data_IF_541479499069
#
_entry.id   IF_541479499069
#
_cell.length_a   1.000
_cell.length_b   1.000
_cell.length_c   1.000
_cell.angle_alpha   90.00
_cell.angle_beta   90.00
_cell.angle_gamma   90.00
#
_symmetry.space_group_name_H-M   'P 1'
#
loop_
_entity.id
_entity.type
_entity.pdbx_description
1 polymer ?
#
# COMPACT_ATOMS: atom_id res chain seq x y z
N UNK A 1 34.16 14.43 12.52
CA UNK A 1 34.31 15.69 11.75
C UNK A 1 34.39 16.62 9.90
N UNK A 2 33.74 14.83 9.64
CA UNK A 2 34.33 14.66 8.11
C UNK A 2 33.19 14.55 7.44
N UNK A 3 32.28 13.82 8.11
CA UNK A 3 30.99 13.16 7.40
C UNK A 3 29.36 13.79 7.16
N UNK A 4 29.84 14.68 7.49
CA UNK A 4 28.65 15.49 7.93
C UNK A 4 27.95 16.26 6.78
N UNK A 5 29.35 16.90 5.92
CA UNK A 5 28.99 17.81 4.80
C UNK A 5 29.56 17.43 3.46
N UNK A 6 29.04 15.83 3.00
CA UNK A 6 29.01 15.70 1.58
C UNK A 6 27.70 15.55 1.22
N UNK A 7 26.94 16.00 1.86
CA UNK A 7 25.29 16.14 1.74
C UNK A 7 24.98 17.40 0.80
N UNK A 8 25.68 18.72 1.24
CA UNK A 8 25.66 19.36 1.13
C UNK A 8 25.85 20.47 -0.65
N UNK A 9 27.00 19.95 -1.35
CA UNK A 9 26.95 20.17 -2.72
C UNK A 9 27.94 19.43 -3.68
N UNK A 10 26.97 18.30 -4.46
CA UNK A 10 27.69 17.69 -5.57
C UNK A 10 26.59 17.64 -6.48
N UNK A 11 26.21 17.38 -7.15
CA UNK A 11 25.54 16.97 -8.66
C UNK A 11 24.77 16.12 -8.42
N UNK A 12 23.40 16.37 -7.85
CA UNK A 12 22.19 15.71 -7.66
C UNK A 12 21.82 14.30 -8.87
N UNK A 13 22.48 13.32 -8.76
CA UNK A 13 21.62 12.48 -9.36
C UNK A 13 20.42 12.17 -8.35
N UNK A 14 19.13 12.06 -9.01
CA UNK A 14 17.74 13.08 -7.67
C UNK A 14 16.70 11.53 -7.70
N UNK A 15 17.54 10.38 -7.90
CA UNK A 15 16.74 9.34 -7.31
C UNK A 15 17.23 8.47 -5.91
N UNK A 16 17.11 9.15 -4.70
CA UNK A 16 17.49 8.27 -3.51
C UNK A 16 16.66 6.84 -3.43
N UNK A 17 17.07 6.04 -4.32
CA UNK A 17 16.60 4.47 -4.16
C UNK A 17 16.89 3.82 -3.19
N UNK A 18 15.33 3.28 -2.03
CA UNK A 18 15.67 2.60 -1.54
C UNK A 18 15.29 0.97 -1.69
N UNK A 19 15.36 0.78 -2.74
CA UNK A 19 15.37 -0.81 -3.79
C UNK A 19 15.83 -1.90 -2.94
N UNK A 20 16.51 -1.96 -1.80
CA UNK A 20 17.32 -3.05 -1.14
C UNK A 20 16.98 -2.53 0.51
N UNK A 21 16.28 -1.70 1.01
CA UNK A 21 16.49 -1.24 2.67
C UNK A 21 16.04 -2.07 3.43
N UNK A 22 15.32 -3.48 3.32
CA UNK A 22 15.68 -4.25 4.11
C UNK A 22 16.63 -5.17 4.45
N UNK A 23 17.69 -5.47 3.46
CA UNK A 23 18.37 -6.15 3.65
C UNK A 23 19.66 -5.76 3.73
N UNK A 24 19.45 -4.05 4.28
CA UNK A 24 20.36 -2.92 4.70
C UNK A 24 20.33 -2.87 5.91
N UNK A 25 19.19 -3.10 6.97
CA UNK A 25 18.83 -3.11 8.18
C UNK A 25 19.57 -4.17 9.04
N UNK A 26 20.66 -3.46 10.25
CA UNK A 26 21.13 -4.29 11.09
C UNK A 26 20.02 -5.72 11.74
N UNK A 27 20.75 -6.23 12.42
CA UNK A 27 20.55 -7.78 12.77
C UNK A 27 19.40 -7.36 14.01
N UNK A 28 19.96 -6.84 14.42
CA UNK A 28 18.74 -6.16 15.86
C UNK A 28 17.41 -5.51 15.56
N UNK A 29 17.36 -4.93 14.20
CA UNK A 29 15.71 -4.75 13.57
C UNK A 29 15.54 -5.93 12.69
N UNK A 30 16.19 -6.73 12.03
CA UNK A 30 15.92 -7.80 11.21
C UNK A 30 15.33 -9.17 11.94
N UNK A 31 15.56 -9.24 12.83
CA UNK A 31 15.42 -10.13 14.12
C UNK A 31 13.65 -9.78 14.73
N UNK A 32 13.26 -8.94 14.50
CA UNK A 32 12.41 -8.27 15.06
C UNK A 32 11.01 -8.77 14.08
N UNK A 33 9.89 -9.63 14.55
CA UNK A 33 9.15 -9.75 13.60
C UNK A 33 8.32 -8.66 12.96
N UNK A 34 7.96 -9.21 11.47
CA UNK A 34 7.87 -7.54 10.36
C UNK A 34 6.58 -6.85 10.98
N UNK A 35 5.48 -7.83 11.88
CA UNK A 35 4.83 -6.32 11.87
C UNK A 35 5.06 -5.40 13.35
N UNK A 36 6.23 -5.74 13.36
CA UNK A 36 6.62 -4.33 14.70
C UNK A 36 7.67 -3.64 13.97
N UNK A 37 8.02 -3.84 12.31
CA UNK A 37 8.97 -2.62 11.22
C UNK A 37 8.08 -2.05 11.68
N UNK A 38 8.36 -0.27 10.92
CA UNK A 38 7.78 0.56 10.32
C UNK A 38 8.26 0.60 8.62
N UNK A 39 6.94 -0.07 7.87
CA UNK A 39 7.15 0.02 6.06
C UNK A 39 6.22 0.78 5.87
N UNK A 40 7.00 1.60 4.54
CA UNK A 40 6.10 2.53 3.56
C UNK A 40 5.19 1.93 2.74
N UNK A 41 4.15 2.47 2.29
CA UNK A 41 3.14 1.75 1.88
C UNK A 41 2.02 3.11 0.82
N UNK A 42 1.66 2.33 -0.63
CA UNK A 42 1.24 3.21 -0.81
C UNK A 42 -0.70 2.88 -1.05
N UNK A 43 -0.97 4.23 -1.11
CA UNK A 43 -2.78 3.92 -1.46
C UNK A 43 -3.36 3.76 -2.67
N UNK A 44 -3.77 2.72 -2.72
CA UNK A 44 -4.77 1.73 -4.07
C UNK A 44 -3.37 2.12 -5.44
N UNK A 45 -2.56 1.52 -5.05
CA UNK A 45 -0.72 1.50 -5.61
C UNK A 45 -0.74 1.41 -6.91
N UNK A 46 -1.91 0.98 -7.83
CA UNK A 46 -2.06 0.83 -9.13
C UNK A 46 -2.64 1.90 -9.96
N UNK A 47 -3.39 2.95 -9.10
CA UNK A 47 -3.89 4.01 -10.35
C UNK A 47 -3.22 5.34 -10.84
N UNK A 48 -1.78 4.65 -11.10
CA UNK A 48 -0.96 5.62 -12.36
C UNK A 48 -1.70 4.77 -13.47
N UNK A 49 -1.92 3.83 -13.70
CA UNK A 49 -1.83 3.25 -14.60
C UNK A 49 -3.75 3.29 -15.33
N UNK A 50 -4.73 4.29 -14.32
CA UNK A 50 -6.01 4.69 -15.05
C UNK A 50 -5.47 5.56 -15.60
N UNK A 51 -6.18 6.02 -16.92
CA UNK A 51 -5.98 6.64 -18.23
C UNK A 51 -7.50 7.55 -18.18
N UNK A 52 -7.64 8.80 -18.39
CA UNK A 52 -8.96 9.94 -18.69
C UNK A 52 -9.72 8.55 -19.13
N UNK A 53 -9.87 8.08 -20.27
CA UNK A 53 -10.55 7.57 -21.27
C UNK A 53 -10.88 6.11 -21.27
N UNK A 54 -9.78 5.03 -19.43
CA UNK A 54 -10.63 4.37 -18.92
C UNK A 54 -12.03 4.31 -17.94
N UNK A 55 -12.84 3.36 -18.29
CA UNK A 55 -14.25 3.04 -18.08
C UNK A 55 -14.39 3.33 -16.79
N UNK A 56 -15.84 3.82 -16.63
CA UNK A 56 -16.33 4.25 -15.05
C UNK A 56 -16.33 2.55 -14.47
N UNK A 57 -15.89 2.44 -13.16
CA UNK A 57 -16.25 1.05 -12.67
C UNK A 57 -17.18 1.67 -11.68
N UNK A 58 -18.36 0.19 -10.81
CA UNK A 58 -19.58 0.96 -9.73
C UNK A 58 -18.80 1.54 -8.43
N UNK A 59 -17.85 1.25 -8.44
CA UNK A 59 -17.36 2.06 -6.86
C UNK A 59 -16.62 3.62 -7.03
N UNK A 60 -17.23 3.92 -7.69
CA UNK A 60 -17.34 5.57 -8.22
C UNK A 60 -18.09 5.78 -7.51
N UNK A 61 -17.60 7.25 -6.67
CA UNK A 61 -18.88 8.11 -5.82
C UNK A 61 -19.47 8.63 -7.16
N UNK A 62 -20.69 8.72 -6.87
CA UNK A 62 -21.72 9.22 -8.07
C UNK A 62 -21.62 8.30 -9.78
N UNK A 63 -21.48 6.97 -9.49
CA UNK A 63 -21.28 5.74 -10.71
C UNK A 63 -22.81 6.05 -11.36
N UNK A 64 -24.15 6.41 -10.67
CA UNK A 64 -25.11 6.00 -11.45
C UNK A 64 -25.07 7.31 -12.21
N UNK A 65 -24.41 8.95 -12.31
CA UNK A 65 -24.36 9.64 -12.78
C UNK A 65 -23.20 10.11 -13.82
N UNK A 66 -22.34 9.34 -13.48
CA UNK A 66 -21.01 9.60 -14.62
C UNK A 66 -20.55 7.93 -15.56
N UNK A 67 -21.55 6.66 -15.23
CA UNK A 67 -22.06 5.67 -16.26
C UNK A 67 -22.69 5.93 -17.24
N UNK A 68 -23.69 6.60 -16.98
CA UNK A 68 -24.86 7.16 -18.13
C UNK A 68 -23.79 8.16 -19.03
N UNK A 69 -22.80 8.42 -19.02
CA UNK A 69 -22.12 9.23 -19.85
C UNK A 69 -21.22 8.20 -20.66
N UNK A 70 -20.91 8.65 -22.10
CA UNK A 70 -19.52 7.92 -22.91
C UNK A 70 -18.79 8.02 -21.80
N UNK A 71 -17.99 6.46 -21.99
CA UNK A 71 -16.36 6.33 -21.19
C UNK A 71 -15.73 7.39 -21.06
N UNK A 72 -15.32 8.16 -21.93
CA UNK A 72 -14.57 9.23 -22.53
C UNK A 72 -14.82 10.65 -21.25
N UNK A 73 -15.97 10.85 -21.50
CA UNK A 73 -16.42 11.78 -20.80
C UNK A 73 -16.62 12.01 -19.78
N UNK A 74 -17.35 10.11 -19.17
CA UNK A 74 -17.58 10.10 -17.35
C UNK A 74 -16.54 9.92 -16.92
N UNK A 75 -15.29 9.29 -17.50
CA UNK A 75 -13.89 8.49 -16.84
C UNK A 75 -13.25 9.93 -17.15
N UNK A 76 -13.33 10.90 -17.91
CA UNK A 76 -12.43 13.06 -17.59
C UNK A 76 -12.55 13.29 -16.39
N UNK A 77 -14.04 13.07 -16.03
CA UNK A 77 -14.79 13.93 -15.14
C UNK A 77 -14.21 13.21 -13.47
N UNK A 78 -14.31 12.01 -13.53
CA UNK A 78 -13.43 11.02 -12.47
C UNK A 78 -12.05 10.96 -12.19
N UNK A 79 -11.24 11.18 -13.01
CA UNK A 79 -9.79 10.72 -13.12
C UNK A 79 -9.51 11.46 -12.08
N UNK A 80 -9.11 12.76 -11.91
CA UNK A 80 -8.79 13.29 -10.69
C UNK A 80 -9.02 13.12 -9.70
N UNK A 81 -10.30 12.52 -9.46
CA UNK A 81 -10.83 12.05 -8.36
C UNK A 81 -10.35 10.37 -8.22
N UNK A 82 -9.67 9.62 -9.27
CA UNK A 82 -9.07 7.85 -9.41
C UNK A 82 -7.76 7.79 -8.66
N UNK A 83 -7.25 8.71 -9.20
CA UNK A 83 -5.83 8.74 -9.47
C UNK A 83 -5.17 8.85 -8.11
N UNK A 84 -4.52 8.37 -7.22
CA UNK A 84 -3.61 8.20 -5.95
C UNK A 84 -2.44 8.32 -6.53
N UNK A 85 -1.94 7.64 -6.88
CA UNK A 85 -0.35 7.27 -7.29
C UNK A 85 0.08 7.48 -8.91
N UNK A 86 1.36 8.19 -9.43
CA UNK A 86 1.82 8.34 -10.24
C UNK A 86 2.89 8.00 -10.97
N UNK A 87 3.70 7.01 -9.95
CA UNK A 87 4.18 6.20 -10.36
C UNK A 87 4.04 4.94 -10.47
N UNK A 88 4.78 3.84 -11.30
CA UNK A 88 4.64 2.27 -11.44
C UNK A 88 4.65 1.74 -9.98
N UNK A 89 3.86 0.27 -10.16
CA UNK A 89 4.34 -0.39 -9.35
C UNK A 89 6.10 -1.06 -9.16
N UNK A 90 6.55 -1.14 -10.21
CA UNK A 90 8.24 -1.18 -9.96
C UNK A 90 8.63 -0.08 -9.60
N UNK A 91 8.53 0.90 -10.00
CA UNK A 91 8.97 2.32 -9.48
C UNK A 91 8.95 2.80 -7.86
N UNK A 92 7.08 2.85 -7.53
CA UNK A 92 7.28 2.23 -6.28
C UNK A 92 8.04 1.59 -5.55
N UNK A 93 8.25 0.39 -5.85
CA UNK A 93 9.09 -0.79 -4.78
C UNK A 93 10.67 -0.48 -5.08
N UNK A 94 11.39 0.24 -6.18
CA UNK A 94 12.40 1.05 -6.30
C UNK A 94 12.61 2.10 -5.56
N UNK A 95 11.70 3.02 -5.42
CA UNK A 95 11.93 3.72 -4.34
C UNK A 95 11.69 3.23 -2.53
N UNK A 96 11.23 2.09 -2.14
CA UNK A 96 11.16 1.55 -1.42
C UNK A 96 10.20 0.83 -0.56
N UNK A 97 8.66 1.42 -1.10
CA UNK A 97 7.28 1.06 -0.75
C UNK A 97 7.48 -0.14 -0.86
N UNK A 98 6.91 -1.36 0.51
CA UNK A 98 6.90 -2.51 0.65
C UNK A 98 5.58 -3.10 1.04
N UNK A 99 4.72 -2.21 0.81
CA UNK A 99 3.02 -2.87 1.13
C UNK A 99 2.48 -1.60 -0.20
N UNK A 100 1.58 -2.74 -0.64
CA UNK A 100 0.68 -2.20 -2.18
C UNK A 100 -0.54 -2.37 -1.48
N UNK A 101 -1.35 -1.72 -2.05
CA UNK A 101 -2.70 -1.76 -1.33
C UNK A 101 -3.65 -1.60 -3.16
N UNK A 102 -4.21 -3.03 -3.01
CA UNK A 102 -4.67 -3.27 -4.00
C UNK A 102 -6.16 -3.56 -3.55
N UNK A 103 -7.23 -2.79 -5.20
CA UNK A 103 -8.28 -2.96 -5.06
C UNK A 103 -8.44 -3.88 -6.58
N UNK A 104 -9.53 -4.78 -6.70
CA UNK A 104 -9.68 -5.84 -7.57
C UNK A 104 -11.31 -6.06 -7.88
N UNK A 105 -11.68 -5.78 -9.40
CA UNK A 105 -12.90 -5.77 -9.60
C UNK A 105 -12.84 -6.73 -10.89
N UNK A 106 -13.95 -7.79 -10.84
CA UNK A 106 -14.26 -8.28 -12.00
C UNK A 106 -15.07 -7.81 -12.95
N UNK A 107 -13.92 -7.20 -14.19
CA UNK A 107 -14.63 -6.47 -15.42
C UNK A 107 -15.96 -7.27 -15.76
N UNK A 108 -17.22 -6.04 -15.49
CA UNK A 108 -18.68 -6.56 -15.76
C UNK A 108 -18.87 -7.04 -17.30
N UNK A 109 -17.96 -6.25 -18.23
CA UNK A 109 -18.27 -6.96 -19.77
C UNK A 109 -17.11 -7.77 -20.42
N UNK A 110 -16.09 -7.81 -19.41
CA UNK A 110 -15.18 -8.94 -19.76
C UNK A 110 -14.74 -9.96 -19.33
N UNK A 111 -15.22 -10.20 -17.87
CA UNK A 111 -14.97 -11.45 -16.81
C UNK A 111 -13.29 -11.51 -16.49
N UNK A 112 -12.71 -10.14 -17.12
CA UNK A 112 -11.52 -10.33 -16.22
C UNK A 112 -10.95 -9.47 -15.52
N UNK A 113 -9.55 -10.13 -14.45
CA UNK A 113 -9.72 -9.71 -13.26
C UNK A 113 -8.73 -8.07 -13.14
N UNK A 114 -9.30 -7.17 -13.15
CA UNK A 114 -8.66 -5.93 -12.97
C UNK A 114 -8.89 -4.94 -12.12
N UNK A 115 -7.72 -4.44 -11.97
CA UNK A 115 -7.51 -3.20 -10.51
C UNK A 115 -8.44 -2.24 -11.19
N UNK A 116 -8.67 -1.41 -9.71
CA UNK A 116 -10.11 -0.69 -9.99
C UNK A 116 -10.29 0.42 -9.16
N UNK A 117 -10.53 1.85 -9.13
CA UNK A 117 -10.85 2.84 -7.89
C UNK A 117 -11.69 3.83 -8.40
N UNK A 118 -12.86 3.69 -8.74
CA UNK A 118 -13.52 4.30 -9.72
C UNK A 118 -13.59 4.39 -11.20
N UNK A 119 -12.72 3.73 -11.59
CA UNK A 119 -12.08 3.71 -12.84
C UNK A 119 -11.48 2.43 -13.18
N UNK A 120 -11.91 1.52 -14.26
CA UNK A 120 -10.60 0.59 -14.07
C UNK A 120 -9.26 0.85 -14.51
N UNK A 121 -8.22 -0.13 -13.79
CA UNK A 121 -7.07 0.12 -14.63
C UNK A 121 -6.55 -1.07 -15.00
N UNK A 122 -4.99 -1.43 -15.38
CA UNK A 122 -4.57 -2.67 -15.73
C UNK A 122 -4.92 -3.77 -15.10
N UNK A 123 -5.31 -4.57 -15.80
CA UNK A 123 -5.26 -6.36 -15.46
C UNK A 123 -4.36 -6.74 -14.17
N UNK A 124 -5.41 -7.66 -13.30
CA UNK A 124 -4.35 -7.42 -11.72
C UNK A 124 -2.97 -8.82 -12.12
N UNK A 125 -3.29 -9.14 -13.52
CA UNK A 125 -1.99 -10.49 -13.73
C UNK A 125 -1.00 -9.22 -14.01
N UNK A 126 -0.46 -7.96 -14.65
CA UNK A 126 0.26 -7.70 -14.39
C UNK A 126 1.18 -7.22 -13.91
N UNK A 127 0.49 -6.36 -12.40
CA UNK A 127 1.03 -5.58 -11.58
C UNK A 127 1.43 -6.93 -10.37
N UNK A 128 0.86 -8.36 -10.70
CA UNK A 128 1.42 -9.45 -9.87
C UNK A 128 2.44 -10.07 -10.33
N UNK A 129 3.00 -9.67 -12.31
CA UNK A 129 4.33 -10.40 -12.85
C UNK A 129 4.98 -9.42 -12.48
N UNK A 130 4.97 -7.70 -11.86
CA UNK A 130 5.87 -6.84 -11.61
C UNK A 130 6.45 -7.25 -10.58
N UNK A 131 5.63 -7.61 -9.51
CA UNK A 131 6.00 -8.12 -8.05
C UNK A 131 6.65 -9.14 -8.28
N UNK A 132 6.78 -10.10 -8.48
CA UNK A 132 7.17 -11.49 -8.84
C UNK A 132 8.94 -10.85 -9.28
N UNK A 133 8.65 -10.11 -10.46
CA UNK A 133 9.82 -9.93 -11.11
C UNK A 133 10.43 -8.95 -9.98
N UNK A 134 10.28 -8.24 -9.34
CA UNK A 134 11.29 -7.44 -8.36
C UNK A 134 11.68 -8.35 -6.79
N UNK A 135 10.55 -9.24 -6.30
CA UNK A 135 11.22 -10.43 -5.90
C UNK A 135 12.32 -11.15 -5.84
N UNK A 136 12.04 -11.50 -7.38
CA UNK A 136 13.28 -12.56 -7.64
C UNK A 136 14.87 -11.96 -7.66
N UNK A 137 14.46 -10.03 -8.27
CA UNK A 137 15.55 -9.30 -8.58
C UNK A 137 16.52 -8.92 -6.66
N UNK A 138 15.33 -8.76 -6.07
CA UNK A 138 16.10 -8.53 -4.90
C UNK A 138 15.53 -9.81 -3.71
N UNK A 139 16.43 -10.69 -3.03
CA UNK A 139 15.79 -11.97 -2.39
C UNK A 139 15.94 -11.59 -0.66
N UNK A 140 16.18 -10.59 -0.66
CA UNK A 140 16.08 -10.05 0.54
C UNK A 140 14.74 -9.22 0.67
N UNK A 141 13.76 -8.60 0.32
CA UNK A 141 12.78 -7.97 0.03
C UNK A 141 11.53 -8.27 0.32
N UNK A 142 10.77 -7.85 1.28
CA UNK A 142 9.49 -8.32 1.24
C UNK A 142 8.64 -7.69 1.21
N UNK A 143 7.52 -8.05 0.42
CA UNK A 143 6.73 -6.89 -0.18
C UNK A 143 4.93 -7.93 0.46
N UNK A 144 4.57 -7.01 0.87
CA UNK A 144 3.10 -6.90 1.52
C UNK A 144 2.02 -6.53 0.61
N UNK A 145 1.55 -6.90 -0.43
CA UNK A 145 0.32 -7.11 -1.13
C UNK A 145 -1.05 -7.35 -0.50
N UNK A 146 -1.68 -6.16 -0.09
CA UNK A 146 -3.03 -6.31 0.47
C UNK A 146 -4.36 -6.13 -0.77
N UNK A 147 -5.05 -7.00 -0.77
CA UNK A 147 -5.93 -6.93 -1.61
C UNK A 147 -7.43 -6.76 -0.77
N UNK A 148 -7.08 -5.54 -0.50
CA UNK A 148 -8.16 -5.07 0.59
C UNK A 148 -9.90 -4.80 0.43
N UNK A 149 -9.97 -4.41 -1.06
CA UNK A 149 -11.29 -4.41 -1.92
C UNK A 149 -11.56 -5.11 -3.12
N UNK A 150 -12.66 -6.46 -2.73
CA UNK A 150 -13.37 -6.81 -3.91
C UNK A 150 -14.27 -6.77 -4.18
N UNK A 151 -14.54 -6.40 -5.51
CA UNK A 151 -15.91 -5.71 -5.97
C UNK A 151 -16.03 -6.69 -7.39
N UNK A 152 -17.43 -7.14 -7.81
CA UNK A 152 -18.54 -7.72 -8.37
C UNK A 152 -17.82 -9.05 -8.90
N UNK A 153 -17.44 -9.96 -7.78
CA UNK A 153 -17.23 -11.36 -7.41
C UNK A 153 -18.47 -11.89 -7.56
N UNK A 154 -19.01 -12.60 -8.25
CA UNK A 154 -20.73 -12.64 -7.82
C UNK A 154 -20.72 -14.31 -7.82
N UNK A 155 -19.34 -15.36 -8.03
CA UNK A 155 -19.78 -16.61 -8.48
C UNK A 155 -18.65 -17.13 -7.71
N UNK A 156 -18.72 -18.26 -6.93
CA UNK A 156 -17.92 -19.40 -6.43
C UNK A 156 -16.48 -19.70 -7.38
N UNK A 157 -16.52 -19.98 -8.78
CA UNK A 157 -15.60 -19.18 -9.93
C UNK A 157 -14.67 -18.79 -10.18
N UNK A 158 -15.41 -17.39 -10.11
CA UNK A 158 -14.45 -16.02 -10.21
C UNK A 158 -13.99 -16.01 -9.05
N UNK A 159 -13.59 -16.56 -7.99
CA UNK A 159 -13.00 -16.54 -6.52
C UNK A 159 -11.66 -17.53 -6.79
N UNK A 160 -11.99 -18.52 -7.11
CA UNK A 160 -11.30 -19.87 -7.19
C UNK A 160 -10.28 -19.32 -8.96
N UNK A 161 -11.23 -19.05 -9.51
CA UNK A 161 -9.66 -18.62 -10.70
C UNK A 161 -9.47 -17.40 -10.56
N UNK A 162 -9.30 -16.47 -9.71
CA UNK A 162 -8.65 -15.60 -9.07
C UNK A 162 -7.09 -15.91 -8.26
N UNK A 163 -7.87 -16.57 -7.27
CA UNK A 163 -6.81 -17.58 -6.20
C UNK A 163 -6.16 -18.32 -7.41
N UNK A 164 -6.86 -19.17 -8.22
CA UNK A 164 -5.43 -19.74 -9.13
C UNK A 164 -4.68 -18.46 -9.64
N UNK A 165 -5.39 -17.65 -10.14
CA UNK A 165 -4.32 -16.40 -10.60
C UNK A 165 -2.98 -16.13 -10.00
N UNK A 166 -3.54 -15.98 -8.79
CA UNK A 166 -2.53 -15.45 -7.80
C UNK A 166 -1.58 -16.60 -7.72
N UNK A 167 -1.94 -17.75 -7.60
CA UNK A 167 -1.13 -19.05 -6.54
C UNK A 167 -0.11 -19.35 -8.52
N UNK A 168 -0.44 -19.28 -9.48
CA UNK A 168 0.36 -19.40 -10.43
C UNK A 168 1.26 -18.76 -10.65
N UNK A 169 1.05 -17.11 -10.21
CA UNK A 169 2.19 -16.34 -10.35
C UNK A 169 3.48 -16.16 -9.01
N UNK A 170 2.84 -15.96 -8.06
CA UNK A 170 3.24 -15.38 -6.64
C UNK A 170 3.48 -16.92 -5.83
N UNK A 171 2.64 -17.94 -6.00
CA UNK A 171 2.40 -19.12 -4.91
C UNK A 171 3.73 -19.92 -4.57
N UNK A 172 5.20 -19.86 -5.35
CA UNK A 172 6.25 -20.17 -5.16
C UNK A 172 7.15 -19.59 -4.38
N UNK A 173 6.92 -18.04 -4.49
CA UNK A 173 7.60 -17.28 -3.54
C UNK A 173 6.80 -16.35 -2.62
N UNK A 174 5.33 -17.00 -2.32
CA UNK A 174 4.44 -17.01 -1.05
C UNK A 174 4.60 -17.50 0.37
N UNK A 175 4.66 -16.46 0.91
CA UNK A 175 4.78 -16.67 2.76
C UNK A 175 3.61 -17.43 3.21
N UNK A 176 2.51 -18.33 3.43
CA UNK A 176 2.00 -19.03 3.83
C UNK A 176 1.76 -18.46 5.19
N UNK A 177 0.57 -18.47 5.41
CA UNK A 177 0.02 -18.02 6.78
C UNK A 177 0.22 -18.79 7.87
N UNK A 178 0.60 -18.41 8.79
CA UNK A 178 1.59 -18.58 10.32
C UNK A 178 0.81 -18.25 11.45
N UNK A 179 1.13 -18.69 12.47
CA UNK A 179 0.17 -18.19 13.87
C UNK A 179 0.50 -17.00 14.06
N UNK A 180 1.95 -16.76 13.78
CA UNK A 180 2.83 -15.50 14.58
C UNK A 180 3.10 -14.85 13.21
N UNK A 181 3.34 -13.46 13.12
CA UNK A 181 4.03 -12.74 11.25
C UNK A 181 5.91 -12.93 12.08
N UNK A 182 6.32 -14.01 10.68
CA UNK A 182 7.96 -13.64 10.94
C UNK A 182 8.42 -12.40 10.66
N UNK A 183 9.76 -12.99 10.96
CA UNK A 183 10.94 -11.82 11.32
C UNK A 183 11.48 -11.90 9.92
N UNK A 184 12.11 -10.89 9.38
CA UNK A 184 12.88 -11.03 8.00
C UNK A 184 14.08 -11.87 7.94
N UNK A 185 14.91 -11.90 9.27
CA UNK A 185 15.81 -13.20 9.22
C UNK A 185 15.44 -14.72 8.64
N UNK A 186 14.08 -15.04 9.73
CA UNK A 186 12.86 -16.10 9.45
C UNK A 186 12.70 -16.14 7.91
N UNK A 187 12.79 -15.12 7.34
CA UNK A 187 11.81 -15.31 6.14
C UNK A 187 13.01 -15.16 5.59
N UNK A 188 14.22 -14.58 5.14
CA UNK A 188 15.31 -15.12 4.56
C UNK A 188 15.81 -16.66 4.19
N UNK A 189 15.84 -17.47 5.22
CA UNK A 189 15.82 -18.57 5.32
C UNK A 189 15.15 -19.12 4.24
N UNK A 190 14.31 -19.21 3.74
CA UNK A 190 13.31 -19.57 3.03
C UNK A 190 13.67 -18.91 1.44
N UNK A 191 12.63 -19.46 0.27
CA UNK A 191 13.05 -18.99 -0.69
C UNK A 191 11.27 -17.63 -0.75
N UNK A 192 11.05 -17.74 0.26
CA UNK A 192 9.10 -16.56 -0.03
C UNK A 192 9.55 -15.48 0.44
N UNK A 193 8.72 -14.47 -0.20
CA UNK A 193 9.35 -12.77 -0.18
C UNK A 193 7.87 -12.09 -0.28
N UNK A 194 6.77 -12.62 -0.35
CA UNK A 194 5.53 -12.05 -0.50
C UNK A 194 4.54 -12.23 0.25
N UNK A 195 3.81 -11.73 0.87
CA UNK A 195 2.52 -12.08 1.87
C UNK A 195 1.47 -11.40 1.19
N UNK A 196 0.59 -12.38 0.49
CA UNK A 196 -1.01 -11.93 0.15
C UNK A 196 -1.80 -11.65 0.92
N UNK A 197 -2.91 -10.85 0.83
CA UNK A 197 -3.53 -10.64 2.23
C UNK A 197 -4.83 -10.66 1.00
N UNK A 198 -6.37 -11.56 1.17
CA UNK A 198 -7.47 -11.45 0.23
C UNK A 198 -8.67 -11.33 1.22
N UNK A 199 -9.90 -11.07 0.95
CA UNK A 199 -10.45 -10.93 1.78
C UNK A 199 -11.99 -11.60 0.55
N UNK A 200 -12.18 -12.50 0.44
CA UNK A 200 -13.04 -13.02 -0.41
C UNK A 200 -13.73 -14.16 0.52
N UNK A 201 -15.16 -14.53 0.41
CA UNK A 201 -15.35 -15.89 0.76
C UNK A 201 -14.70 -16.84 0.26
N UNK A 202 -13.92 -17.73 0.30
CA UNK A 202 -13.68 -18.84 0.03
C UNK A 202 -13.87 -19.96 0.57
N UNK A 203 -14.82 -20.65 0.10
CA UNK A 203 -15.57 -21.59 0.53
C UNK A 203 -14.89 -23.01 0.36
N UNK A 204 -14.00 -23.39 -0.32
CA UNK A 204 -13.18 -24.21 -0.77
C UNK A 204 -11.46 -23.85 -1.59
N UNK A 205 -10.84 -23.33 -0.15
CA UNK A 205 -9.60 -22.77 -0.48
C UNK A 205 -8.84 -23.60 -1.00
N UNK A 206 -7.80 -23.00 -2.28
CA UNK A 206 -6.81 -24.07 -3.02
C UNK A 206 -5.66 -24.52 -2.32
N UNK A 207 -5.40 -25.85 -2.28
CA UNK A 207 -4.15 -26.28 -0.76
C UNK A 207 -3.09 -26.24 -2.00
N UNK A 208 -1.87 -26.70 -1.01
CA UNK A 208 -1.65 -25.76 0.43
C UNK A 208 -2.13 -24.41 0.11
N UNK A 209 -3.25 -23.83 1.06
CA UNK A 209 -3.65 -22.40 1.47
C UNK A 209 -2.49 -21.19 1.80
N UNK A 210 -2.10 -20.42 0.50
CA UNK A 210 -0.76 -19.23 0.39
C UNK A 210 -1.28 -18.55 0.81
N UNK A 211 -2.94 -17.78 0.95
CA UNK A 211 -3.42 -16.75 1.50
C UNK A 211 -4.01 -16.27 2.50
N UNK A 212 -2.53 -14.86 3.30
CA UNK A 212 -3.54 -14.57 4.57
C UNK A 212 -5.01 -13.88 4.44
N UNK A 213 -5.61 -14.24 5.61
CA UNK A 213 -6.87 -13.57 6.09
C UNK A 213 -6.90 -12.53 5.71
N UNK A 214 -7.51 -11.43 5.49
CA UNK A 214 -7.59 -9.74 5.27
C UNK A 214 -7.58 -9.29 7.18
N UNK A 215 -8.13 -10.06 7.28
CA UNK A 215 -8.43 -9.70 9.25
C UNK A 215 -7.10 -9.66 9.76
N UNK A 216 -5.86 -10.01 9.30
CA UNK A 216 -4.57 -10.09 9.59
C UNK A 216 -3.76 -8.85 9.12
N UNK A 217 -4.55 -8.13 8.15
CA UNK A 217 -4.31 -6.32 8.48
C UNK A 217 -5.46 -5.85 8.65
N UNK A 218 -5.18 -4.76 10.26
CA UNK A 218 -5.86 -3.95 10.55
C UNK A 218 -5.53 -2.52 9.76
N UNK A 219 -6.48 -2.11 8.80
CA UNK A 219 -6.65 -0.83 8.12
C UNK A 219 -7.75 -0.07 8.52
N UNK A 220 -8.00 0.35 9.26
CA UNK A 220 -9.11 1.65 9.84
C UNK A 220 -8.54 2.49 8.83
N UNK A 221 -10.17 2.91 8.06
CA UNK A 221 -10.28 3.80 7.19
C UNK A 221 -10.22 5.25 7.80
N UNK A 222 -9.74 6.50 8.29
CA UNK A 222 -10.04 8.10 8.41
C UNK A 222 -11.12 8.35 8.20
N UNK A 223 -11.40 7.94 6.98
CA UNK A 223 -12.81 8.69 6.12
C UNK A 223 -13.35 10.22 6.86
N UNK A 224 -12.20 11.17 6.69
CA UNK A 224 -11.89 12.51 6.94
C UNK A 224 -11.51 13.49 5.85
N UNK A 225 -11.85 15.06 5.66
CA UNK A 225 -11.68 15.90 5.21
C UNK A 225 -10.93 16.68 5.36
N UNK A 226 -10.24 16.73 6.67
CA UNK A 226 -9.78 18.14 7.67
C UNK A 226 -8.32 17.28 7.82
N UNK A 227 -7.18 17.79 7.86
CA UNK A 227 -6.24 17.35 8.29
C UNK A 227 -6.00 17.51 9.92
N UNK A 228 -6.35 18.04 10.71
CA UNK A 228 -6.76 18.19 12.29
C UNK A 228 -7.87 16.88 12.83
N UNK A 229 -8.43 16.34 11.77
CA UNK A 229 -9.21 15.40 12.28
C UNK A 229 -8.77 13.92 11.57
N UNK A 230 -7.82 14.30 10.82
CA UNK A 230 -6.83 13.28 10.35
C UNK A 230 -5.55 13.07 11.82
N UNK A 231 -4.92 14.18 12.19
CA UNK A 231 -4.33 13.56 13.40
C UNK A 231 -5.02 13.03 14.32
N UNK A 232 -6.05 13.75 15.03
CA UNK A 232 -6.90 13.43 15.78
C UNK A 232 -6.97 11.67 15.86
N UNK A 233 -7.56 11.40 14.43
CA UNK A 233 -7.76 9.95 14.22
C UNK A 233 -6.58 9.04 14.29
N UNK A 234 -5.49 9.70 14.16
CA UNK A 234 -4.07 8.64 14.02
C UNK A 234 -3.09 8.29 15.75
N UNK A 235 -3.59 9.90 16.49
CA UNK A 235 -3.48 9.89 18.08
C UNK A 235 -4.13 8.52 18.70
N UNK A 236 -5.36 8.75 17.95
CA UNK A 236 -6.13 7.58 18.76
C UNK A 236 -5.75 6.31 18.73
N UNK A 237 -5.26 5.77 17.91
CA UNK A 237 -4.72 4.62 17.37
C UNK A 237 -3.01 4.68 17.36
N UNK A 238 -2.29 5.12 18.03
CA UNK A 238 -1.27 5.21 18.20
C UNK A 238 -0.69 4.87 19.86
N UNK A 239 0.50 4.45 19.98
CA UNK A 239 1.01 4.17 21.54
C UNK A 239 0.26 3.12 22.82
N UNK A 240 0.83 3.20 23.58
CA UNK A 240 0.75 2.30 24.48
C UNK A 240 -0.63 2.04 25.31
N UNK A 241 -1.78 3.35 24.72
CA UNK A 241 -3.35 2.76 24.94
C UNK A 241 -3.57 2.20 23.63
N UNK A 242 -3.06 2.13 22.79
CA UNK A 242 -3.62 0.95 21.45
C UNK A 242 -2.71 0.34 21.24
N UNK A 243 -2.44 -0.67 22.20
CA UNK A 243 -1.57 -2.26 21.97
C UNK A 243 -2.43 -3.18 20.74
N UNK A 244 -1.34 -3.29 19.45
CA UNK A 244 -1.51 -3.91 18.66
C UNK A 244 -1.45 -5.58 18.63
N UNK A 245 -2.42 -6.17 18.18
CA UNK A 245 -2.58 -7.27 18.12
C UNK A 245 -0.89 -8.48 17.43
N UNK A 246 -0.23 -9.10 18.27
CA UNK A 246 0.70 -9.81 18.05
C UNK A 246 1.17 -10.29 16.68
N UNK A 247 -0.05 -10.65 16.26
CA UNK A 247 -0.52 -11.72 15.13
C UNK A 247 -0.63 -10.78 13.91
N UNK A 248 -0.76 -9.56 14.09
CA UNK A 248 -1.69 -9.04 13.19
C UNK A 248 -0.56 -7.64 12.09
N UNK A 249 -0.96 -6.93 11.19
CA UNK A 249 -0.34 -6.07 10.93
C UNK A 249 -1.38 -4.49 10.74
N UNK A 250 -0.64 -3.47 11.34
CA UNK A 250 -1.81 -2.18 11.21
C UNK A 250 -1.11 -1.26 9.93
N UNK A 251 -2.04 -0.30 9.70
CA UNK A 251 -1.72 0.42 8.78
C UNK A 251 -2.08 2.04 9.05
N UNK A 252 -1.08 2.84 9.53
CA UNK A 252 -1.69 4.08 9.39
C UNK A 252 -1.70 5.20 8.36
N UNK A 253 -2.75 5.02 7.77
CA UNK A 253 -3.50 5.73 6.88
C UNK A 253 -3.33 7.19 6.44
N UNK A 254 -2.28 8.02 6.12
CA UNK A 254 -1.89 9.43 5.82
C UNK A 254 -2.65 10.02 4.51
N UNK A 255 -4.52 9.87 4.66
CA UNK A 255 -5.15 10.29 3.73
C UNK A 255 -6.19 11.13 3.76
N UNK A 256 -6.90 11.80 3.48
CA UNK A 256 -7.99 11.95 2.93
C UNK A 256 -9.25 11.69 2.38
N UNK A 257 -10.35 11.68 2.33
CA UNK A 257 -11.13 11.27 1.80
C UNK A 257 -12.15 12.20 1.57
N UNK A 258 -12.69 12.75 0.29
CA UNK A 258 -13.92 13.12 -0.31
C UNK A 258 -15.37 12.34 -0.40
N UNK A 259 -16.27 12.83 0.24
CA UNK A 259 -17.19 12.15 0.13
C UNK A 259 -17.91 12.31 -1.33
N UNK A 260 -19.19 11.78 -2.08
CA UNK A 260 -19.83 11.81 -3.03
C UNK A 260 -20.41 13.52 -3.58
N UNK A 261 -20.01 13.96 -2.70
CA UNK A 261 -21.13 15.39 -2.67
C UNK A 261 -19.79 16.47 -2.91
N UNK A 262 -18.78 16.06 -2.10
CA UNK A 262 -17.37 16.96 -2.40
C UNK A 262 -16.88 16.30 -4.03
N UNK A 263 -17.04 15.22 -4.30
CA UNK A 263 -16.25 15.54 -5.40
C UNK A 263 -17.20 15.85 -7.01
N UNK A 264 -18.51 15.21 -6.41
CA UNK A 264 -19.68 16.27 -7.49
C UNK A 264 -19.90 17.82 -7.52
N UNK A 265 -19.40 18.41 -6.65
CA UNK A 265 -19.19 19.94 -6.33
C UNK A 265 -17.53 20.25 -6.81
N UNK A 266 -16.69 19.37 -6.77
CA UNK A 266 -15.47 19.97 -7.24
C UNK A 266 -14.73 19.58 -8.34
N UNK A 267 -15.67 19.77 -9.39
CA UNK A 267 -15.50 18.73 -10.89
C UNK A 267 -14.01 19.15 -11.66
N UNK A 268 -13.40 20.56 -11.24
CA UNK A 268 -11.63 20.90 -11.70
C UNK A 268 -11.19 20.02 -10.25
N UNK A 269 -10.92 19.78 -9.02
CA UNK A 269 -10.55 19.59 -8.28
C UNK A 269 -9.69 18.38 -8.17
N UNK A 270 -8.70 17.55 -7.51
CA UNK A 270 -8.22 16.22 -7.47
C UNK A 270 -7.72 15.74 -5.94
N UNK A 271 -7.54 14.15 -5.92
CA UNK A 271 -6.99 13.44 -4.66
C UNK A 271 -5.81 14.16 -4.67
N UNK A 272 -5.03 14.78 -5.49
CA UNK A 272 -3.06 15.06 -5.44
C UNK A 272 -3.89 16.46 -5.03
N UNK A 273 -4.35 17.45 -4.67
CA UNK A 273 -4.73 18.96 -3.94
C UNK A 273 -4.90 18.41 -2.39
N UNK A 274 -5.93 17.47 -2.17
CA UNK A 274 -6.51 16.56 -0.82
C UNK A 274 -4.86 16.04 -0.04
N UNK A 275 -4.31 15.46 -1.13
CA UNK A 275 -2.70 14.54 -0.52
C UNK A 275 -1.71 15.66 -0.20
N UNK A 276 -1.97 16.50 -0.67
CA UNK A 276 -0.75 17.62 -0.20
C UNK A 276 -0.61 17.84 1.54
N UNK A 277 -2.25 18.38 1.42
CA UNK A 277 -2.51 18.34 3.29
C UNK A 277 -2.62 17.72 3.86
N UNK A 278 -3.09 15.98 3.28
CA UNK A 278 -2.91 15.13 3.92
C UNK A 278 -1.52 14.56 4.42
N UNK A 279 -0.51 14.59 3.46
CA UNK A 279 0.55 14.35 3.55
C UNK A 279 1.32 14.97 4.43
N UNK A 280 1.28 16.03 3.94
CA UNK A 280 2.57 17.14 5.34
C UNK A 280 1.99 17.02 6.22
N UNK A 281 0.54 16.96 7.26
CA UNK A 281 0.02 16.98 8.23
C UNK A 281 0.43 15.23 8.97
N UNK A 282 0.78 14.41 8.02
CA UNK A 282 0.90 12.96 8.36
C UNK A 282 2.52 12.61 8.48
N UNK A 283 3.64 13.38 7.87
CA UNK A 283 5.00 13.54 7.98
C UNK A 283 5.80 14.32 9.12
N UNK A 284 4.82 15.82 9.05
CA UNK A 284 4.87 16.03 10.74
C UNK A 284 4.46 15.27 11.67
N UNK A 285 3.20 14.92 11.48
CA UNK A 285 3.14 13.23 12.48
C UNK A 285 4.11 12.19 12.75
N UNK A 286 4.49 11.62 11.70
CA UNK A 286 5.56 10.45 11.72
C UNK A 286 7.04 11.04 12.43
N UNK A 287 7.18 12.59 12.13
CA UNK A 287 8.49 13.13 12.87
C UNK A 287 8.62 13.38 13.48
N UNK A 288 7.89 12.93 14.69
CA UNK A 288 7.28 13.74 16.05
C UNK A 288 8.31 13.07 16.86
N UNK A 289 9.03 13.57 18.40
CA UNK A 289 9.87 12.99 19.09
C UNK A 289 9.32 11.62 19.56
N UNK A 290 8.05 11.66 19.72
CA UNK A 290 7.73 10.29 20.72
C UNK A 290 7.49 9.11 19.63
N UNK A 291 7.47 9.09 18.19
CA UNK A 291 7.02 8.68 16.77
C UNK A 291 8.29 7.16 17.31
N UNK A 292 7.80 5.78 17.52
CA UNK A 292 8.43 4.51 16.81
C UNK A 292 7.87 3.66 16.16
N UNK A 293 8.58 2.94 15.66
CA UNK A 293 8.27 1.59 15.17
C UNK A 293 8.08 0.26 16.58
N UNK A 294 7.56 -0.70 16.38
CA UNK A 294 7.83 -1.72 17.46
C UNK A 294 5.85 -1.76 17.63
N UNK A 295 6.24 -2.82 19.22
CA UNK A 295 4.57 -3.36 19.19
C UNK A 295 3.53 -2.44 19.41
N UNK A 296 3.67 -1.58 20.12
CA UNK A 296 3.12 0.20 20.27
C UNK A 296 3.14 0.91 19.86
N UNK A 297 3.77 0.61 18.69
CA UNK A 297 4.05 2.10 17.62
C UNK A 297 3.93 2.28 16.23
N UNK A 298 4.10 2.89 15.09
CA UNK A 298 3.44 2.61 13.63
C UNK A 298 4.80 1.20 13.20
N UNK A 299 3.69 0.91 12.33
CA UNK A 299 4.45 -0.36 11.31
C UNK A 299 3.74 -0.21 10.00
N UNK A 300 3.18 -0.23 9.32
CA UNK A 300 2.60 0.09 7.77
C UNK A 300 2.15 1.68 8.06
N UNK A 301 2.84 2.15 7.11
CA UNK A 301 1.91 3.37 6.64
C UNK A 301 1.53 3.88 5.34
N UNK A 302 0.58 4.11 4.50
CA UNK A 302 0.01 4.75 3.56
C UNK A 302 -0.17 5.80 3.40
N UNK A 303 -0.01 6.65 2.34
CA UNK A 303 -0.23 7.39 1.75
C UNK A 303 -0.63 7.96 -0.10
N UNK A 304 -0.77 8.92 -0.10
CA UNK A 304 -1.56 9.28 -1.73
C UNK A 304 0.14 9.94 -2.51
N UNK A 305 0.08 9.79 -3.48
CA UNK A 305 1.24 10.31 -4.33
C UNK A 305 2.78 9.97 -3.48
N UNK A 306 2.54 8.86 -2.75
CA UNK A 306 3.76 8.73 -1.35
C UNK A 306 5.62 9.18 -2.07
N UNK A 307 6.05 9.13 -2.81
CA UNK A 307 6.82 9.15 -3.29
C UNK A 307 7.22 10.14 -4.28
N UNK A 308 6.68 10.20 -5.47
CA UNK A 308 6.66 11.66 -6.36
C UNK A 308 6.50 13.52 -5.56
N UNK A 309 5.16 13.29 -4.67
CA UNK A 309 4.69 14.36 -3.89
C UNK A 309 5.65 14.67 -2.57
N UNK A 310 5.91 13.26 -1.87
CA UNK A 310 7.10 13.36 -0.77
C UNK A 310 8.54 12.73 -0.87
N UNK A 311 9.57 13.28 -1.65
CA UNK A 311 10.55 12.69 -1.52
C UNK A 311 11.47 11.81 -0.63
N UNK A 312 11.10 12.53 0.69
CA UNK A 312 11.66 12.25 1.93
C UNK A 312 10.64 10.84 3.00
N UNK A 313 9.61 10.56 2.59
CA UNK A 313 8.70 10.13 3.25
C UNK A 313 9.08 8.42 3.39
N UNK A 314 9.88 8.07 2.19
CA UNK A 314 10.21 6.18 2.50
C UNK A 314 11.28 6.78 3.90
N UNK A 315 12.41 7.81 3.57
CA UNK A 315 13.25 7.75 4.33
C UNK A 315 12.82 7.91 6.37
N UNK A 316 12.01 9.09 6.28
CA UNK A 316 10.71 9.30 7.69
C UNK A 316 10.58 8.04 8.33
N UNK A 317 9.58 6.86 7.36
CA UNK A 317 9.22 5.63 7.67
C UNK A 317 10.55 4.87 8.35
N UNK A 318 11.47 5.28 7.38
CA UNK A 318 12.83 3.94 8.02
C UNK A 318 13.11 4.50 9.02
N UNK A 319 13.34 5.49 9.44
CA UNK A 319 13.79 5.72 10.32
C UNK A 319 13.09 5.73 11.85
N UNK A 320 12.21 5.42 11.62
CA UNK A 320 11.08 4.82 12.95
C UNK A 320 11.70 3.90 13.54
N UNK A 321 12.35 2.95 12.46
CA UNK A 321 13.08 1.15 12.62
C UNK A 321 14.61 1.34 13.79
N UNK A 322 15.29 2.60 12.97
CA UNK A 322 16.53 3.14 14.31
C UNK A 322 16.36 3.61 15.09
N UNK A 323 15.23 4.21 15.42
CA UNK A 323 14.86 5.25 16.75
C UNK A 323 14.17 3.91 17.52
N UNK A 324 13.92 3.02 17.07
CA UNK A 324 12.91 1.91 17.88
C UNK A 324 14.32 0.98 18.71
N UNK A 325 15.46 0.39 17.35
CA UNK A 325 16.42 0.13 18.25
C UNK A 325 17.48 0.46 17.72
N UNK A 326 18.01 1.19 18.37
CA UNK A 326 19.32 2.15 18.23
C UNK A 326 20.53 1.02 18.00
N UNK A 327 21.94 2.13 17.18
CA UNK A 327 22.88 0.96 17.63
C UNK A 327 23.19 0.87 19.48
N UNK A 328 23.62 -0.36 19.72
CA UNK A 328 24.16 -0.58 21.16
C UNK A 328 25.86 0.31 20.68
N UNK A 329 25.94 1.74 22.19
CA UNK A 329 27.27 2.05 21.54
C UNK A 329 28.29 0.97 22.69
#
# INVERSE_FOLDING_TARGET
MGDVLSILYGRIDHRITHRKWMSELPGRITCQPLNQLAIPGTHNSFTYSIKQSSAVFPDAPGYDFFSQLPDFFGGMLIHNWAVTQDLSIREQLEAGIRYLDFRVGVDPNKGEFVLVHGQCAKPVEDELRVVAKFSKEYPREVILVDCNHCYEFKTSKQIHDFESLILRILGPIMIPPQDTVPSLDEIWQTNQRVIFFLDLHRSNPIQPDRLWPSRRVRSPWPKKTDASDLITFLNSRYGPKFPREPDRFFVHQGILTPDQYYVLLNPSGSVRELSHVAGKAFLDWLSAEERCAGPNGVNITLLDFAVSAFPDYVAKVLALNHKTWPASN
#
